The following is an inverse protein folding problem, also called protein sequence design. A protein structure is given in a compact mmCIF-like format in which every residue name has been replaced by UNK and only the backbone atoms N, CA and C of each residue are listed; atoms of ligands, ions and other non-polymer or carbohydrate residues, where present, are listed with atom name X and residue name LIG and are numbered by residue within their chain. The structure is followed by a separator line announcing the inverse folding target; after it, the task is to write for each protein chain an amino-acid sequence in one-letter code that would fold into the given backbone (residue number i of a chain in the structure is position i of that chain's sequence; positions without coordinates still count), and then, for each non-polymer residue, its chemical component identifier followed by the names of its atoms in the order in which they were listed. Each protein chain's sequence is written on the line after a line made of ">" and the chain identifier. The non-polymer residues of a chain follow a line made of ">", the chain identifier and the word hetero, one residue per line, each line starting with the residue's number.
data_IF_030511727865
#
_entry.id   IF_030511727865
#
_cell.length_a   1.000
_cell.length_b   1.000
_cell.length_c   1.000
_cell.angle_alpha   90.00
_cell.angle_beta   90.00
_cell.angle_gamma   90.00
#
_symmetry.space_group_name_H-M   'P 1'
#
loop_
_entity.id
_entity.type
_entity.pdbx_description
1 polymer ?
#
# COMPACT_ATOMS: atom_id res chain seq x y z
N UNK A 1 -45.57 38.72 70.28
CA UNK A 1 -45.08 37.37 69.64
C UNK A 1 -44.30 37.71 68.39
N UNK A 2 -43.10 37.96 68.06
CA UNK A 2 -42.49 38.09 67.05
C UNK A 2 -41.93 37.01 66.64
N UNK A 3 -42.49 36.72 64.99
CA UNK A 3 -41.82 35.85 64.28
C UNK A 3 -40.39 36.01 63.56
N UNK A 4 -39.69 35.63 63.06
CA UNK A 4 -38.41 35.60 62.49
C UNK A 4 -38.33 35.24 61.15
N UNK A 5 -38.40 35.73 60.64
CA UNK A 5 -38.32 35.34 59.11
C UNK A 5 -36.42 35.25 58.75
N UNK A 6 -36.55 33.75 58.60
CA UNK A 6 -35.34 33.33 58.40
C UNK A 6 -35.08 33.60 56.52
N UNK A 7 -34.74 34.20 55.92
CA UNK A 7 -34.01 34.48 54.46
C UNK A 7 -32.67 33.39 54.25
N UNK A 8 -33.28 32.64 53.31
CA UNK A 8 -32.14 31.55 52.74
C UNK A 8 -31.68 32.21 51.69
N UNK A 9 -30.15 32.67 51.79
CA UNK A 9 -29.70 33.17 50.70
C UNK A 9 -29.27 31.97 50.19
N UNK A 10 -29.74 31.76 48.82
CA UNK A 10 -28.90 30.74 47.72
C UNK A 10 -27.73 31.54 47.38
N UNK A 11 -26.78 29.90 46.97
CA UNK A 11 -25.49 30.02 46.42
C UNK A 11 -25.22 30.79 45.12
N UNK A 12 -24.53 32.10 45.02
CA UNK A 12 -24.66 32.90 43.36
C UNK A 12 -23.50 32.30 42.81
N UNK A 13 -24.03 31.31 42.15
CA UNK A 13 -22.87 30.14 40.95
C UNK A 13 -22.19 31.06 40.18
N UNK A 14 -20.69 31.59 40.54
CA UNK A 14 -19.98 32.36 39.98
C UNK A 14 -19.42 31.70 39.22
N UNK A 15 -19.90 32.01 37.79
CA UNK A 15 -19.68 31.15 36.26
C UNK A 15 -18.00 31.47 36.30
N UNK A 16 -16.90 30.75 36.79
CA UNK A 16 -15.50 31.27 36.09
C UNK A 16 -15.66 30.55 34.82
N UNK A 17 -15.64 31.64 33.58
CA UNK A 17 -14.97 32.22 32.51
C UNK A 17 -13.79 31.18 32.11
N UNK A 18 -14.13 29.71 32.09
CA UNK A 18 -12.83 28.52 31.79
C UNK A 18 -12.24 29.41 30.62
N UNK A 19 -11.00 30.26 30.55
CA UNK A 19 -10.08 30.93 29.67
C UNK A 19 -9.88 29.49 29.01
N UNK A 20 -10.42 28.75 28.09
CA UNK A 20 -10.09 27.34 27.17
C UNK A 20 -8.70 28.17 26.20
N UNK A 21 -7.62 28.12 26.77
CA UNK A 21 -6.49 28.30 25.97
C UNK A 21 -6.19 27.12 25.07
N UNK A 22 -6.62 27.14 23.73
CA UNK A 22 -6.12 26.15 22.59
C UNK A 22 -4.94 25.66 22.73
N UNK A 23 -4.98 24.95 23.23
CA UNK A 23 -3.37 24.30 22.97
C UNK A 23 -3.56 23.52 21.56
N UNK A 24 -2.83 23.55 21.01
CA UNK A 24 -2.49 23.42 19.54
C UNK A 24 -1.81 22.01 20.00
N UNK A 25 -2.55 20.92 19.80
CA UNK A 25 -2.38 19.31 19.87
C UNK A 25 -1.82 18.77 18.08
N UNK A 26 -1.42 19.54 17.35
CA UNK A 26 -1.11 18.96 16.18
C UNK A 26 0.22 18.22 16.66
N UNK A 27 0.17 17.63 15.93
CA UNK A 27 2.12 16.64 15.78
C UNK A 27 3.04 17.46 15.40
N UNK A 28 3.73 18.07 16.19
CA UNK A 28 4.94 19.37 15.58
C UNK A 28 5.82 17.91 14.43
N UNK A 29 5.64 17.06 14.59
CA UNK A 29 6.62 16.36 13.91
C UNK A 29 6.09 16.30 12.37
N UNK A 30 4.97 16.65 11.85
CA UNK A 30 4.09 16.75 10.94
C UNK A 30 4.46 18.06 10.14
N UNK A 31 4.94 18.50 10.55
CA UNK A 31 5.24 20.32 9.95
C UNK A 31 6.69 19.98 9.05
N UNK A 32 5.98 20.52 7.78
CA UNK A 32 6.89 20.21 6.56
C UNK A 32 6.86 19.40 5.86
N UNK A 33 5.74 17.87 6.34
CA UNK A 33 5.43 16.63 5.68
C UNK A 33 5.18 16.55 4.37
N UNK A 34 4.59 17.62 4.23
CA UNK A 34 4.09 18.18 2.54
C UNK A 34 5.61 18.32 1.72
N UNK A 35 6.06 19.32 2.04
CA UNK A 35 7.22 19.43 1.52
C UNK A 35 8.15 18.34 1.07
N UNK A 36 8.79 17.53 2.80
CA UNK A 36 9.38 16.45 1.99
C UNK A 36 8.66 15.67 1.17
N UNK A 37 7.61 14.96 1.06
CA UNK A 37 6.99 14.46 0.25
C UNK A 37 7.21 14.75 -1.65
N UNK A 38 7.13 15.75 -1.46
CA UNK A 38 7.28 16.65 -2.66
C UNK A 38 8.53 16.46 -3.56
N UNK A 39 9.61 16.42 -2.55
CA UNK A 39 11.31 15.99 -2.95
C UNK A 39 11.61 14.92 -2.71
N UNK A 40 10.66 13.78 -2.43
CA UNK A 40 10.93 12.38 -2.61
C UNK A 40 11.22 11.51 -0.94
N UNK A 41 11.29 12.72 0.33
CA UNK A 41 11.78 12.56 1.65
C UNK A 41 10.97 11.32 2.51
N UNK A 42 11.15 11.04 3.27
CA UNK A 42 10.25 10.51 4.40
C UNK A 42 9.09 11.73 4.81
N UNK A 43 8.06 11.91 5.10
CA UNK A 43 7.31 12.53 5.49
C UNK A 43 7.51 12.61 6.90
N UNK A 44 7.95 12.03 7.83
CA UNK A 44 8.82 12.31 9.31
C UNK A 44 10.05 11.96 9.21
N UNK A 45 10.83 13.24 9.95
CA UNK A 45 12.11 12.85 10.10
C UNK A 45 13.39 11.73 10.39
N UNK A 46 12.35 10.87 11.43
CA UNK A 46 13.28 9.58 11.57
C UNK A 46 12.47 8.49 11.27
N UNK A 47 12.27 9.17 9.88
CA UNK A 47 12.24 7.94 9.05
C UNK A 47 13.18 7.30 8.43
N UNK A 48 13.15 6.81 7.18
CA UNK A 48 14.15 6.41 6.18
C UNK A 48 15.19 7.68 6.18
N UNK A 49 16.53 7.72 5.66
CA UNK A 49 17.14 8.70 5.58
C UNK A 49 18.52 8.84 5.83
N UNK A 50 19.34 9.18 5.59
CA UNK A 50 20.93 9.51 6.02
C UNK A 50 20.80 9.70 7.64
N UNK A 51 19.61 10.46 8.26
CA UNK A 51 19.98 10.57 9.74
C UNK A 51 19.37 9.13 10.50
N UNK A 52 18.75 8.43 10.31
CA UNK A 52 18.09 7.20 10.63
C UNK A 52 18.48 6.51 10.43
N UNK A 53 19.72 6.09 9.15
CA UNK A 53 20.03 4.65 8.55
C UNK A 53 21.72 3.96 8.81
N UNK A 54 22.26 5.78 9.25
CA UNK A 54 23.96 5.72 9.04
C UNK A 54 24.36 5.35 10.61
N UNK A 55 25.16 4.84 10.96
CA UNK A 55 25.51 4.96 12.34
C UNK A 55 26.16 6.16 13.11
N UNK A 56 25.27 6.21 14.42
CA UNK A 56 25.80 7.37 15.10
C UNK A 56 27.33 7.22 15.54
N UNK A 57 27.73 6.61 15.28
CA UNK A 57 29.22 6.10 15.95
C UNK A 57 29.92 5.21 15.53
N UNK A 58 31.51 5.54 15.28
CA UNK A 58 32.47 4.22 15.11
C UNK A 58 33.82 4.23 15.88
N UNK A 59 34.37 2.69 15.53
CA UNK A 59 35.54 2.91 16.57
C UNK A 59 36.45 4.19 16.10
N UNK A 60 37.65 4.79 16.97
CA UNK A 60 38.57 5.35 16.65
C UNK A 60 39.66 4.78 15.35
N UNK A 61 39.88 3.21 15.38
CA UNK A 61 40.62 2.80 14.40
C UNK A 61 39.50 2.55 13.00
N UNK A 62 38.44 3.12 13.30
CA UNK A 62 37.66 3.23 11.78
C UNK A 62 36.86 2.14 11.52
N UNK A 63 37.01 1.10 12.25
CA UNK A 63 35.83 -0.53 12.60
C UNK A 63 34.93 0.56 12.39
N UNK A 64 33.38 -0.17 11.37
CA UNK A 64 31.93 -0.02 11.88
C UNK A 64 31.67 -0.26 12.97
N UNK A 65 31.10 0.60 13.41
CA UNK A 65 29.80 0.48 14.96
C UNK A 65 29.30 -0.62 14.95
N UNK A 66 28.63 -1.54 16.11
CA UNK A 66 27.86 -2.33 15.93
C UNK A 66 26.38 -2.24 15.49
N UNK A 67 25.81 -2.41 14.67
CA UNK A 67 24.46 -2.44 13.76
C UNK A 67 23.34 -3.03 15.39
N UNK A 68 22.51 -2.07 15.57
CA UNK A 68 22.14 -1.79 16.42
C UNK A 68 20.49 -2.49 16.22
N UNK A 69 19.56 -2.83 17.29
CA UNK A 69 18.41 -4.33 16.83
C UNK A 69 17.31 -3.42 15.86
N UNK A 70 16.81 -1.87 15.87
CA UNK A 70 16.47 -1.55 15.10
C UNK A 70 16.90 -1.20 13.88
N UNK A 71 18.22 -1.40 13.82
CA UNK A 71 18.56 -0.91 11.94
C UNK A 71 18.58 -2.54 11.49
N UNK A 72 18.65 -3.60 12.15
CA UNK A 72 18.73 -5.01 11.92
C UNK A 72 17.74 -5.53 11.25
N UNK A 73 16.57 -5.06 12.15
CA UNK A 73 14.97 -4.94 12.18
C UNK A 73 14.42 -3.99 10.42
N UNK A 74 14.90 -3.20 10.61
CA UNK A 74 14.35 -2.48 9.58
C UNK A 74 15.01 -3.32 8.09
N UNK A 75 16.48 -3.28 8.05
CA UNK A 75 16.71 -4.67 7.26
C UNK A 75 15.87 -5.65 6.38
N UNK A 76 16.04 -5.82 7.89
CA UNK A 76 14.84 -7.43 7.58
C UNK A 76 13.59 -7.56 6.89
N UNK A 77 12.78 -6.45 7.67
CA UNK A 77 11.88 -5.71 7.07
C UNK A 77 11.83 -5.73 5.98
N UNK A 78 12.58 -4.67 5.26
CA UNK A 78 12.80 -4.53 3.88
C UNK A 78 12.91 -5.68 2.66
N UNK A 79 14.14 -6.57 3.03
CA UNK A 79 14.21 -7.80 3.03
C UNK A 79 13.16 -8.62 2.36
N UNK A 80 12.51 -9.13 3.74
CA UNK A 80 11.00 -10.01 3.54
C UNK A 80 9.91 -8.96 2.20
N UNK A 81 9.86 -7.05 2.30
CA UNK A 81 9.07 -7.01 1.63
C UNK A 81 9.51 -6.66 0.14
N UNK A 82 10.83 -6.51 -0.16
CA UNK A 82 11.54 -6.94 -1.75
C UNK A 82 11.18 -8.31 -2.35
N UNK A 83 11.20 -9.18 -1.13
CA UNK A 83 11.43 -10.52 -1.67
C UNK A 83 9.44 -11.13 -2.15
N UNK A 84 9.00 -10.53 -1.37
CA UNK A 84 7.47 -10.68 -1.50
C UNK A 84 6.56 -9.69 -2.80
N UNK A 85 7.28 -8.81 -3.30
CA UNK A 85 7.25 -8.12 -4.45
C UNK A 85 7.78 -8.70 -5.59
N UNK A 86 9.29 -9.55 -5.18
CA UNK A 86 9.28 -10.36 -6.74
C UNK A 86 8.35 -11.87 -6.78
N UNK A 87 8.02 -12.23 -5.63
CA UNK A 87 7.04 -13.12 -5.90
C UNK A 87 6.45 -12.94 -6.34
N UNK A 88 4.93 -12.18 -6.42
CA UNK A 88 3.78 -11.69 -7.07
C UNK A 88 4.15 -11.30 -8.39
N UNK A 89 5.13 -10.98 -8.48
CA UNK A 89 5.57 -10.17 -9.58
C UNK A 89 6.06 -11.87 -10.96
N UNK A 90 6.50 -12.44 -10.44
CA UNK A 90 6.83 -13.89 -10.84
C UNK A 90 5.60 -14.46 -11.20
N UNK A 91 4.88 -14.90 -10.39
CA UNK A 91 3.33 -15.41 -10.21
C UNK A 91 2.25 -14.89 -11.15
N UNK A 92 2.42 -13.53 -11.50
CA UNK A 92 1.62 -12.26 -12.35
C UNK A 92 2.06 -12.66 -13.94
N UNK A 93 3.21 -12.70 -14.13
CA UNK A 93 3.94 -13.13 -15.58
C UNK A 93 3.03 -14.48 -15.98
N UNK A 94 3.57 -15.43 -15.14
CA UNK A 94 3.23 -17.30 -15.33
C UNK A 94 2.17 -17.15 -15.54
N UNK A 95 1.30 -16.09 -14.87
CA UNK A 95 -0.40 -16.30 -14.85
C UNK A 95 -0.38 -15.75 -16.64
N UNK A 96 0.08 -14.95 -16.89
CA UNK A 96 -0.26 -14.11 -18.04
C UNK A 96 0.31 -15.02 -19.15
N UNK A 97 1.97 -15.83 -19.05
CA UNK A 97 2.42 -16.28 -19.63
C UNK A 97 2.10 -17.76 -19.88
N UNK A 98 1.18 -18.22 -19.11
CA UNK A 98 0.08 -19.83 -19.54
C UNK A 98 -1.34 -19.37 -19.87
N UNK A 99 -1.43 -17.96 -19.93
CA UNK A 99 -2.70 -17.86 -20.52
C UNK A 99 -2.61 -17.65 -22.12
N UNK A 100 -1.47 -16.91 -22.66
CA UNK A 100 -1.08 -17.12 -23.59
C UNK A 100 -0.96 -18.31 -24.49
N UNK A 101 -0.39 -19.12 -23.92
CA UNK A 101 0.22 -20.53 -24.34
C UNK A 101 -1.04 -21.33 -24.68
N UNK A 102 -2.34 -21.25 -23.64
CA UNK A 102 -3.25 -21.47 -23.75
C UNK A 102 -4.00 -21.50 -24.79
N UNK A 103 -4.33 -20.03 -25.10
CA UNK A 103 -4.61 -19.52 -26.35
C UNK A 103 -4.26 -19.72 -27.44
N UNK A 104 -3.06 -19.93 -27.72
CA UNK A 104 -2.06 -20.34 -28.95
C UNK A 104 -2.82 -22.03 -28.89
N UNK A 105 -2.27 -22.85 -28.12
CA UNK A 105 -2.74 -24.16 -28.10
C UNK A 105 -4.19 -24.42 -28.52
N UNK A 106 -4.99 -23.51 -28.43
CA UNK A 106 -6.87 -23.64 -28.37
C UNK A 106 -7.00 -23.46 -30.31
N UNK A 107 -5.71 -22.34 -30.93
CA UNK A 107 -5.97 -21.77 -31.88
C UNK A 107 -5.57 -23.04 -33.01
N UNK A 108 -4.42 -23.43 -32.44
CA UNK A 108 -3.51 -24.41 -33.43
C UNK A 108 -4.51 -25.56 -33.38
N UNK A 109 -5.46 -26.35 -31.85
CA UNK A 109 -6.50 -27.55 -32.04
C UNK A 109 -7.21 -26.98 -32.81
N UNK A 110 -7.81 -25.98 -33.10
CA UNK A 110 -9.21 -25.96 -33.89
C UNK A 110 -8.86 -25.78 -35.38
N UNK A 111 -7.64 -25.21 -35.78
CA UNK A 111 -6.72 -25.27 -37.08
C UNK A 111 -6.66 -26.64 -37.23
N UNK A 112 -5.73 -27.32 -36.55
CA UNK A 112 -5.79 -28.52 -36.75
C UNK A 112 -7.15 -29.80 -36.76
N UNK A 113 -7.99 -29.31 -36.33
CA UNK A 113 -9.63 -29.70 -36.16
C UNK A 113 -9.74 -29.41 -37.79
N UNK A 114 -9.44 -27.89 -38.11
CA UNK A 114 -10.15 -27.79 -39.53
C UNK A 114 -9.60 -28.26 -40.78
N UNK A 115 -8.05 -28.46 -40.53
CA UNK A 115 -6.97 -29.07 -41.73
C UNK A 115 -7.46 -31.06 -41.80
N UNK A 116 -8.13 -31.56 -40.36
CA UNK A 116 -8.05 -32.90 -40.45
C UNK A 116 -9.59 -33.13 -40.67
N UNK A 117 -10.22 -32.29 -41.38
CA UNK A 117 -11.82 -32.29 -41.45
C UNK A 117 -11.97 -33.25 -42.92
N UNK A 118 -12.62 -34.01 -43.09
CA UNK A 118 -13.01 -34.82 -43.95
C UNK A 118 -13.88 -34.45 -44.90
N UNK A 119 -14.00 -34.44 -46.47
CA UNK A 119 -14.21 -33.65 -47.27
C UNK A 119 -15.99 -33.77 -47.07
N UNK A 120 -16.76 -32.77 -47.48
CA UNK A 120 -18.42 -32.35 -46.89
C UNK A 120 -19.16 -33.27 -48.23
N UNK A 121 -19.97 -34.10 -47.46
CA UNK A 121 -20.82 -34.92 -48.12
C UNK A 121 -22.21 -34.39 -47.82
N UNK A 122 -23.23 -35.06 -49.07
CA UNK A 122 -25.21 -34.85 -49.51
C UNK A 122 -25.40 -33.41 -49.35
N UNK A 123 -25.94 -32.85 -49.12
CA UNK A 123 -26.30 -31.50 -49.67
C UNK A 123 -25.57 -30.49 -50.23
N UNK A 124 -24.48 -29.88 -49.48
CA UNK A 124 -23.45 -29.24 -49.81
C UNK A 124 -22.76 -28.92 -51.35
N UNK A 125 -23.01 -30.51 -51.66
CA UNK A 125 -22.49 -30.81 -53.27
C UNK A 125 -24.00 -30.46 -54.22
N UNK A 126 -24.82 -30.56 -53.38
CA UNK A 126 -25.99 -30.28 -54.71
C UNK A 126 -26.40 -29.37 -55.03
N UNK A 127 -25.73 -28.08 -54.26
CA UNK A 127 -25.86 -26.27 -53.68
C UNK A 127 -24.76 -25.82 -55.14
N UNK A 128 -24.17 -26.86 -55.29
CA UNK A 128 -23.00 -26.08 -56.11
C UNK A 128 -23.37 -26.65 -57.94
N UNK A 129 -23.79 -27.67 -57.88
CA UNK A 129 -24.25 -28.37 -59.32
C UNK A 129 -25.15 -27.13 -59.91
N UNK A 130 -25.93 -26.28 -59.59
CA UNK A 130 -26.79 -25.27 -59.89
C UNK A 130 -26.78 -24.01 -59.55
N UNK A 131 -25.37 -22.76 -59.94
CA UNK A 131 -25.85 -21.78 -59.64
C UNK A 131 -26.43 -21.15 -60.34
N UNK A 132 -27.63 -20.14 -59.77
CA UNK A 132 -28.40 -19.43 -60.10
C UNK A 132 -27.67 -18.05 -60.80
#
# INVERSE_FOLDING_TARGET
>A
MAASAVRRLGPKVTRAATSTRNLHCGNVSLAGGDWRARYGFSNSPSGYGPMTDLPDWSFADGRPGIPWKGQVRRKQENEAFARRVAMISKEMDYGIQSLAMQQQKQQQAKEAKRQNRLRPKGGTLQHQKHPK
#
